data_IF_186955045398
#
_entry.id   IF_186955045398
#
_cell.length_a   1.000
_cell.length_b   1.000
_cell.length_c   1.000
_cell.angle_alpha   90.00
_cell.angle_beta   90.00
_cell.angle_gamma   90.00
#
_symmetry.space_group_name_H-M   'P 1'
#
loop_
_entity.id
_entity.type
_entity.pdbx_description
1 polymer ?
#
# COMPACT_ATOMS: atom_id res chain seq x y z
N UNK A 1 -10.09 -21.30 -55.38
CA UNK A 1 -10.91 -20.09 -55.83
C UNK A 1 -12.53 -20.41 -56.18
N UNK A 2 -13.34 -20.15 -55.54
CA UNK A 2 -13.54 -18.82 -54.57
C UNK A 2 -14.21 -19.82 -53.34
N UNK A 3 -14.55 -18.53 -52.18
CA UNK A 3 -14.71 -18.95 -51.05
C UNK A 3 -16.30 -18.73 -50.56
N UNK A 4 -16.71 -19.58 -49.60
CA UNK A 4 -18.13 -19.75 -49.11
C UNK A 4 -18.70 -18.29 -48.05
N UNK A 5 -19.92 -17.43 -48.74
CA UNK A 5 -20.50 -17.21 -47.84
C UNK A 5 -20.78 -17.11 -46.43
N UNK A 6 -20.66 -16.49 -45.68
CA UNK A 6 -21.44 -17.13 -44.12
C UNK A 6 -22.61 -16.39 -44.22
N UNK A 7 -23.27 -17.35 -43.67
CA UNK A 7 -24.94 -16.96 -42.99
C UNK A 7 -25.00 -17.31 -41.62
N UNK A 8 -24.98 -16.36 -40.89
CA UNK A 8 -25.33 -16.78 -39.05
C UNK A 8 -26.92 -17.56 -39.40
N UNK A 9 -27.06 -18.36 -38.79
CA UNK A 9 -28.12 -19.30 -38.17
C UNK A 9 -28.03 -19.10 -37.01
N UNK A 10 -28.95 -17.30 -36.16
CA UNK A 10 -28.75 -17.59 -34.86
C UNK A 10 -30.49 -18.06 -34.46
N UNK A 11 -29.97 -19.14 -33.58
CA UNK A 11 -31.34 -20.28 -33.30
C UNK A 11 -31.58 -19.80 -31.50
N UNK A 12 -32.11 -18.79 -31.52
CA UNK A 12 -32.95 -18.73 -30.10
C UNK A 12 -34.07 -18.93 -30.03
N UNK A 13 -34.32 -20.18 -29.28
CA UNK A 13 -35.92 -20.63 -29.13
C UNK A 13 -36.66 -19.85 -27.86
N UNK A 14 -37.89 -19.80 -28.35
CA UNK A 14 -38.83 -18.71 -27.51
C UNK A 14 -38.86 -19.25 -26.00
N UNK A 15 -38.70 -17.91 -25.00
CA UNK A 15 -39.45 -18.46 -24.08
C UNK A 15 -41.14 -17.93 -23.78
N UNK A 16 -41.96 -18.72 -23.36
CA UNK A 16 -42.95 -18.24 -23.46
C UNK A 16 -43.63 -17.59 -22.33
N UNK A 17 -44.33 -16.90 -22.53
CA UNK A 17 -45.89 -16.41 -21.24
C UNK A 17 -44.98 -14.97 -20.70
N UNK A 18 -45.15 -14.06 -20.80
CA UNK A 18 -45.54 -12.94 -19.90
C UNK A 18 -47.18 -12.30 -20.41
N UNK A 19 -47.81 -12.07 -19.41
CA UNK A 19 -49.13 -11.55 -19.81
C UNK A 19 -49.51 -10.02 -19.90
N UNK A 20 -50.11 -9.53 -20.34
CA UNK A 20 -50.59 -8.29 -21.44
C UNK A 20 -50.73 -7.20 -20.26
N UNK A 21 -50.16 -6.09 -20.34
CA UNK A 21 -50.47 -4.94 -19.88
C UNK A 21 -51.52 -4.13 -20.14
N UNK A 22 -52.64 -3.40 -19.36
CA UNK A 22 -53.69 -2.93 -20.12
C UNK A 22 -52.96 -1.09 -20.10
N UNK A 23 -53.32 -0.81 -21.24
CA UNK A 23 -53.12 0.88 -21.11
C UNK A 23 -54.00 1.51 -20.23
N UNK A 24 -53.19 2.80 -19.58
CA UNK A 24 -53.93 4.03 -19.18
C UNK A 24 -52.83 4.82 -19.46
N UNK A 25 -53.70 5.63 -19.43
CA UNK A 25 -53.56 6.96 -20.54
C UNK A 25 -52.12 8.30 -20.13
N UNK A 26 -51.29 8.48 -20.29
CA UNK A 26 -50.93 9.65 -20.30
C UNK A 26 -51.32 10.72 -19.29
N UNK A 27 -50.82 10.84 -18.29
CA UNK A 27 -50.96 12.32 -17.47
C UNK A 27 -49.45 12.34 -16.40
N UNK A 28 -48.62 13.76 -17.10
CA UNK A 28 -47.56 14.27 -16.66
C UNK A 28 -46.86 13.94 -14.84
N UNK A 29 -45.47 13.89 -15.23
CA UNK A 29 -45.27 13.65 -13.92
C UNK A 29 -43.23 12.88 -14.13
N UNK A 30 -42.60 14.28 -14.06
CA UNK A 30 -41.51 13.90 -14.48
C UNK A 30 -40.50 13.75 -13.06
N UNK A 31 -39.93 12.68 -12.64
CA UNK A 31 -39.42 12.13 -11.36
C UNK A 31 -37.95 12.35 -11.99
N UNK A 32 -37.92 13.28 -10.59
CA UNK A 32 -36.42 14.19 -10.25
C UNK A 32 -35.67 13.15 -10.10
N UNK A 33 -34.01 13.08 -10.47
CA UNK A 33 -33.23 12.71 -10.83
C UNK A 33 -32.40 11.64 -9.27
N UNK A 34 -33.13 10.15 -9.33
CA UNK A 34 -31.92 10.24 -8.67
C UNK A 34 -30.43 9.76 -8.13
N UNK A 35 -30.15 10.67 -7.46
CA UNK A 35 -29.06 10.85 -6.61
C UNK A 35 -28.77 9.03 -6.21
N UNK A 36 -27.90 8.17 -6.81
CA UNK A 36 -27.24 7.41 -6.31
C UNK A 36 -26.60 7.76 -5.66
N UNK A 37 -27.02 7.51 -4.13
CA UNK A 37 -26.43 7.29 -3.12
C UNK A 37 -24.64 6.56 -3.08
N UNK A 38 -23.76 7.37 -3.19
CA UNK A 38 -22.60 6.54 -3.46
C UNK A 38 -22.44 5.74 -1.92
N UNK A 39 -22.82 4.54 -1.96
CA UNK A 39 -22.25 3.59 -0.69
C UNK A 39 -20.83 3.61 -0.95
N UNK A 40 -20.55 4.47 0.33
CA UNK A 40 -18.84 4.51 0.81
C UNK A 40 -18.81 3.02 0.91
N UNK A 41 -17.92 2.96 0.31
CA UNK A 41 -16.96 1.46 0.49
C UNK A 41 -16.47 1.01 1.77
N UNK A 42 -17.81 0.52 2.28
CA UNK A 42 -17.03 0.73 3.90
C UNK A 42 -15.98 -0.27 4.05
N UNK A 43 -15.08 0.04 4.23
CA UNK A 43 -13.24 -0.97 4.68
C UNK A 43 -13.78 -1.56 5.05
N UNK A 44 -13.93 -3.12 4.40
CA UNK A 44 -14.33 -4.33 4.34
C UNK A 44 -13.51 -4.74 5.75
N UNK A 45 -13.67 -4.55 6.86
CA UNK A 45 -12.94 -5.07 7.91
C UNK A 45 -12.50 -6.41 7.71
N UNK A 46 -11.51 -6.96 7.54
CA UNK A 46 -11.78 -8.66 7.46
C UNK A 46 -12.19 -9.28 8.55
N UNK A 47 -13.47 -9.59 8.71
CA UNK A 47 -14.19 -10.42 9.66
C UNK A 47 -13.37 -11.54 10.32
N UNK A 48 -13.28 -11.72 11.45
CA UNK A 48 -12.77 -13.25 11.83
C UNK A 48 -13.48 -14.41 11.67
N UNK A 49 -14.62 -14.25 11.29
CA UNK A 49 -15.46 -15.14 10.34
C UNK A 49 -15.89 -15.36 9.21
N UNK A 50 -14.98 -14.44 8.02
CA UNK A 50 -14.88 -15.00 7.05
C UNK A 50 -13.14 -15.67 6.67
N UNK A 51 -12.35 -15.35 7.83
CA UNK A 51 -11.07 -16.32 8.11
C UNK A 51 -11.35 -17.95 8.54
N UNK A 52 -12.60 -17.88 9.47
CA UNK A 52 -12.71 -19.05 10.07
C UNK A 52 -12.93 -20.11 9.07
N UNK A 53 -13.78 -19.42 8.29
CA UNK A 53 -14.51 -19.91 6.98
C UNK A 53 -13.37 -20.28 5.55
N UNK A 54 -12.56 -19.84 5.83
CA UNK A 54 -11.45 -19.98 4.48
C UNK A 54 -10.71 -21.39 4.78
N UNK A 55 -10.04 -21.21 6.15
CA UNK A 55 -9.29 -22.31 6.92
C UNK A 55 -10.40 -23.20 7.14
N UNK A 56 -11.52 -23.29 7.58
CA UNK A 56 -12.53 -24.44 7.43
C UNK A 56 -12.62 -25.29 5.63
N UNK A 57 -13.00 -24.17 4.98
CA UNK A 57 -12.74 -24.55 3.37
C UNK A 57 -11.28 -25.51 3.40
N UNK A 58 -9.94 -25.51 3.48
CA UNK A 58 -8.41 -25.43 3.41
C UNK A 58 -8.69 -26.78 4.20
N UNK A 59 -9.28 -26.67 5.40
CA UNK A 59 -9.01 -27.94 5.71
C UNK A 59 -10.02 -29.56 5.53
N UNK A 60 -11.21 -28.74 4.81
CA UNK A 60 -11.92 -29.93 4.15
C UNK A 60 -11.06 -30.58 2.90
N UNK A 61 -10.60 -29.71 2.26
CA UNK A 61 -9.42 -29.93 1.03
C UNK A 61 -8.43 -30.81 1.09
N UNK A 62 -8.10 -30.70 2.48
CA UNK A 62 -6.68 -30.83 2.45
C UNK A 62 -7.27 -32.73 3.55
N UNK A 63 -8.40 -33.00 4.06
CA UNK A 63 -9.01 -34.00 4.17
C UNK A 63 -9.59 -34.78 2.72
N UNK A 64 -9.73 -34.21 1.81
CA UNK A 64 -10.00 -34.62 0.49
C UNK A 64 -8.75 -34.60 -0.10
N UNK A 65 -7.61 -34.27 0.00
CA UNK A 65 -6.31 -34.75 -0.70
C UNK A 65 -5.70 -35.88 -0.28
N UNK A 66 -6.07 -36.16 1.28
CA UNK A 66 -5.58 -37.43 2.09
C UNK A 66 -6.52 -38.66 1.20
N UNK A 67 -7.91 -38.45 1.48
CA UNK A 67 -8.43 -39.46 0.56
C UNK A 67 -8.46 -39.81 -0.61
N UNK A 68 -7.91 -38.84 -1.49
CA UNK A 68 -7.45 -39.49 -3.10
C UNK A 68 -5.96 -39.91 -3.18
N UNK A 69 -4.89 -39.72 -1.77
CA UNK A 69 -3.76 -40.35 -1.75
C UNK A 69 -3.93 -41.50 -1.32
N UNK A 70 -4.53 -41.90 -0.46
CA UNK A 70 -4.98 -43.26 -0.08
C UNK A 70 -5.52 -44.18 -1.07
N UNK A 71 -6.32 -43.29 -2.10
CA UNK A 71 -6.65 -44.52 -3.25
C UNK A 71 -5.84 -44.50 -4.21
N UNK A 72 -4.89 -43.79 -4.48
CA UNK A 72 -4.04 -43.71 -5.34
C UNK A 72 -2.76 -44.57 -5.11
N UNK A 73 -2.76 -45.33 -4.05
CA UNK A 73 -1.93 -46.24 -3.29
C UNK A 73 -2.17 -47.37 -3.47
N UNK A 74 -3.99 -47.67 -3.18
CA UNK A 74 -4.71 -49.00 -3.70
C UNK A 74 -4.24 -49.37 -4.93
N UNK A 75 -4.77 -48.06 -5.34
CA UNK A 75 -4.77 -48.76 -7.29
C UNK A 75 -3.02 -48.71 -7.79
N UNK A 76 -2.07 -48.38 -7.10
CA UNK A 76 -0.80 -48.69 -7.65
C UNK A 76 -0.77 -50.28 -7.24
N UNK A 77 -1.26 -50.76 -5.87
CA UNK A 77 -1.29 -52.12 -5.51
C UNK A 77 -1.96 -53.10 -6.26
N UNK A 78 -2.83 -52.73 -6.69
CA UNK A 78 -3.92 -53.52 -7.82
C UNK A 78 -3.53 -53.47 -8.84
N UNK A 79 -3.10 -52.35 -9.42
CA UNK A 79 -2.36 -52.78 -10.73
C UNK A 79 -1.14 -53.18 -11.02
N UNK A 80 -0.33 -53.18 -9.53
CA UNK A 80 1.08 -54.48 -9.60
C UNK A 80 0.39 -55.81 -9.58
N UNK A 81 -0.62 -56.24 -9.05
CA UNK A 81 -1.38 -57.36 -8.86
C UNK A 81 -1.93 -57.72 -10.15
N UNK A 82 -1.84 -56.68 -10.70
CA UNK A 82 -2.85 -57.15 -12.27
C UNK A 82 -1.76 -57.36 -13.30
N UNK A 83 -0.74 -56.88 -13.40
CA UNK A 83 0.60 -57.26 -14.32
C UNK A 83 0.97 -58.59 -13.66
N UNK A 84 1.36 -58.72 -12.64
CA UNK A 84 1.36 -60.09 -11.89
C UNK A 84 1.10 -61.44 -12.89
N UNK A 85 -0.95 -61.03 -12.52
CA UNK A 85 -1.53 -62.09 -13.36
C UNK A 85 -1.67 -62.08 -14.79
N UNK A 86 -0.58 -60.95 -15.48
CA UNK A 86 -0.52 -60.97 -16.90
C UNK A 86 -1.88 -60.32 -17.41
N UNK A 87 -2.54 -59.98 -16.72
CA UNK A 87 -3.83 -58.74 -17.41
C UNK A 87 -3.90 -57.46 -17.80
N UNK A 88 -3.38 -57.15 -18.74
CA UNK A 88 -2.20 -55.89 -18.91
C UNK A 88 -2.87 -54.85 -19.74
N UNK A 89 -4.34 -55.33 -20.40
CA UNK A 89 -5.33 -54.49 -20.67
C UNK A 89 -5.97 -54.04 -19.61
N UNK A 90 -6.52 -54.66 -18.24
CA UNK A 90 -7.15 -54.19 -17.30
C UNK A 90 -6.09 -53.51 -16.31
N UNK A 91 -5.18 -53.65 -16.24
CA UNK A 91 -3.86 -52.59 -15.60
C UNK A 91 -3.92 -51.38 -16.44
N UNK A 92 -3.99 -51.29 -17.59
CA UNK A 92 -3.71 -49.88 -18.81
C UNK A 92 -4.87 -49.07 -18.16
N UNK A 93 -6.10 -50.02 -17.78
CA UNK A 93 -7.58 -49.22 -17.81
C UNK A 93 -7.19 -48.49 -15.96
N UNK A 94 -6.75 -49.15 -15.53
CA UNK A 94 -6.66 -48.76 -13.78
C UNK A 94 -5.46 -47.51 -14.03
N UNK A 95 -4.40 -47.83 -14.75
CA UNK A 95 -3.21 -46.56 -14.93
C UNK A 95 -4.03 -44.97 -15.45
N UNK A 96 -5.08 -45.18 -16.43
CA UNK A 96 -5.57 -43.94 -17.15
C UNK A 96 -6.30 -43.77 -15.89
N UNK A 97 -7.44 -44.56 -15.06
CA UNK A 97 -8.21 -44.17 -13.86
C UNK A 97 -7.51 -43.36 -12.77
N UNK A 98 -5.61 -43.78 -12.65
CA UNK A 98 -5.27 -43.42 -11.23
C UNK A 98 -4.83 -41.97 -12.21
N UNK A 99 -4.58 -41.92 -13.47
CA UNK A 99 -3.57 -40.85 -14.29
C UNK A 99 -4.88 -39.51 -13.98
N UNK A 100 -5.90 -40.14 -14.17
CA UNK A 100 -7.04 -39.13 -13.79
C UNK A 100 -7.37 -38.60 -11.98
N UNK A 101 -6.88 -39.40 -11.58
CA UNK A 101 -6.91 -38.79 -9.88
C UNK A 101 -5.82 -38.21 -9.43
N UNK A 102 -4.93 -38.11 -10.36
CA UNK A 102 -3.46 -37.79 -10.19
C UNK A 102 -3.66 -36.02 -10.77
N UNK A 103 -4.51 -36.10 -11.50
CA UNK A 103 -5.15 -34.75 -11.90
C UNK A 103 -5.84 -33.90 -11.04
N UNK A 104 -6.67 -34.67 -10.20
CA UNK A 104 -7.50 -33.91 -9.67
C UNK A 104 -6.77 -33.45 -8.26
N UNK A 105 -5.82 -34.28 -7.48
CA UNK A 105 -4.98 -33.81 -6.57
C UNK A 105 -4.59 -32.75 -6.87
N UNK A 106 -3.60 -32.73 -8.15
CA UNK A 106 -2.99 -31.48 -8.75
C UNK A 106 -3.94 -30.02 -8.64
N UNK A 107 -5.10 -30.37 -9.18
CA UNK A 107 -6.20 -29.72 -9.20
C UNK A 107 -6.17 -28.67 -7.62
N UNK A 108 -6.70 -29.91 -6.46
CA UNK A 108 -7.13 -29.11 -5.14
C UNK A 108 -5.80 -29.02 -4.56
N UNK A 109 -4.68 -28.74 -5.15
CA UNK A 109 -3.32 -28.38 -4.22
C UNK A 109 -3.32 -27.17 -4.63
N UNK A 110 -3.60 -27.15 -5.99
CA UNK A 110 -3.72 -25.16 -6.83
C UNK A 110 -4.54 -24.75 -5.67
N UNK A 111 -5.76 -25.53 -5.68
CA UNK A 111 -6.89 -24.91 -4.77
C UNK A 111 -6.22 -24.36 -3.14
N UNK A 112 -5.75 -25.32 -2.79
CA UNK A 112 -5.27 -25.08 -1.17
C UNK A 112 -4.33 -23.67 -1.05
N UNK A 113 -3.48 -24.21 -2.37
CA UNK A 113 -2.49 -23.03 -2.16
C UNK A 113 -3.42 -21.56 -2.29
N UNK A 114 -4.33 -21.42 -3.44
CA UNK A 114 -4.53 -20.20 -3.76
C UNK A 114 -5.69 -19.88 -2.44
N UNK A 115 -6.16 -20.79 -1.59
CA UNK A 115 -6.74 -20.51 -0.39
C UNK A 115 -5.31 -19.60 0.39
N UNK A 116 -4.80 -20.82 1.16
CA UNK A 116 -3.55 -19.71 1.53
C UNK A 116 -3.24 -18.60 1.17
N UNK A 117 -2.60 -18.51 0.24
CA UNK A 117 -2.45 -17.11 -0.48
C UNK A 117 -3.20 -15.84 0.14
N UNK A 118 -4.70 -15.93 -0.30
CA UNK A 118 -5.82 -15.42 0.37
C UNK A 118 -5.78 -15.39 1.56
N UNK A 119 -5.41 -16.53 2.76
CA UNK A 119 -5.55 -16.26 4.00
C UNK A 119 -4.66 -15.22 4.24
N UNK A 120 -3.52 -15.50 3.94
CA UNK A 120 -1.98 -14.40 4.09
C UNK A 120 -2.41 -12.88 3.74
N UNK A 121 -2.86 -12.74 2.55
CA UNK A 121 -3.40 -11.53 2.14
C UNK A 121 -4.73 -10.55 2.79
N UNK A 122 -5.42 -11.50 3.76
CA UNK A 122 -6.33 -11.36 4.41
C UNK A 122 -5.54 -10.82 5.79
N UNK A 123 -4.51 -11.21 6.14
CA UNK A 123 -3.76 -11.10 7.41
C UNK A 123 -2.74 -9.88 7.29
N UNK A 124 -2.26 -9.96 5.85
CA UNK A 124 -1.15 -8.43 5.61
C UNK A 124 -2.48 -7.75 5.95
N UNK A 125 -3.59 -7.66 5.07
CA UNK A 125 -4.64 -6.37 5.37
C UNK A 125 -5.07 -6.30 6.52
N UNK A 126 -5.33 -6.81 7.43
CA UNK A 126 -5.42 -6.84 8.68
C UNK A 126 -4.19 -5.88 9.73
N UNK A 127 -3.23 -6.26 9.31
CA UNK A 127 -1.86 -5.16 9.90
C UNK A 127 -1.81 -3.92 9.00
N UNK A 128 -2.01 -3.53 7.59
CA UNK A 128 -2.26 -2.34 7.39
C UNK A 128 -3.70 -1.27 7.98
N UNK A 129 -4.39 -2.05 8.22
CA UNK A 129 -5.88 -1.49 9.00
C UNK A 129 -4.96 -0.83 10.40
N UNK A 130 -4.63 -1.51 11.08
CA UNK A 130 -4.10 -1.72 12.39
C UNK A 130 -2.61 -0.30 12.33
N UNK A 131 -2.07 -0.11 11.19
CA UNK A 131 -1.04 0.72 11.02
C UNK A 131 -1.83 1.81 10.74
N UNK A 132 -3.05 1.72 10.10
CA UNK A 132 -3.90 3.48 9.81
C UNK A 132 -4.50 3.86 10.90
N UNK A 133 -5.11 2.93 11.72
CA UNK A 133 -5.63 3.26 12.89
C UNK A 133 -4.40 3.70 13.68
N UNK A 134 -3.37 3.28 13.87
CA UNK A 134 -2.19 3.73 14.81
C UNK A 134 -2.07 5.51 14.32
N UNK A 135 -2.06 5.56 13.08
CA UNK A 135 -1.49 6.89 12.29
C UNK A 135 -3.15 7.86 12.60
N UNK A 136 -4.18 7.66 12.52
CA UNK A 136 -5.39 7.92 12.70
C UNK A 136 -5.45 8.54 14.62
N UNK A 137 -4.98 7.99 15.21
CA UNK A 137 -4.59 7.99 16.81
C UNK A 137 -3.70 8.84 17.31
N UNK A 138 -2.20 8.88 16.60
CA UNK A 138 -1.32 9.51 16.79
C UNK A 138 -1.76 11.33 15.90
N UNK A 139 -2.25 11.38 14.80
CA UNK A 139 -2.67 12.24 14.49
C UNK A 139 -4.15 13.01 15.23
N UNK A 140 -5.03 12.24 16.21
CA UNK A 140 -5.96 12.68 16.57
C UNK A 140 -5.01 13.16 18.02
N UNK A 141 -4.24 13.13 18.84
CA UNK A 141 -2.76 12.94 19.66
C UNK A 141 -2.36 14.02 19.22
N UNK A 142 -1.85 14.43 18.21
CA UNK A 142 -1.31 15.71 17.72
C UNK A 142 -2.39 16.83 18.01
N UNK A 143 -3.66 16.28 17.28
CA UNK A 143 -4.23 17.78 16.92
C UNK A 143 -4.76 18.09 18.36
N UNK A 144 -4.77 17.48 19.82
CA UNK A 144 -5.06 17.96 20.73
C UNK A 144 -3.71 18.23 21.50
N UNK A 145 -3.13 18.02 21.11
CA UNK A 145 -1.46 18.74 21.53
C UNK A 145 -1.41 19.79 21.10
N UNK A 146 -1.51 20.33 19.84
CA UNK A 146 -1.75 21.40 19.04
C UNK A 146 -2.72 22.24 19.24
N UNK A 147 -4.62 21.90 20.04
CA UNK A 147 -5.71 22.71 20.70
C UNK A 147 -5.12 23.49 21.67
N UNK A 148 -3.87 22.62 22.83
CA UNK A 148 -3.16 23.32 23.90
C UNK A 148 -2.51 24.05 23.71
N UNK A 149 -1.46 23.73 22.58
CA UNK A 149 -0.43 24.91 22.73
C UNK A 149 -0.45 26.28 21.65
N UNK A 150 -1.36 26.10 20.90
CA UNK A 150 -1.45 26.90 19.27
C UNK A 150 -2.44 27.91 19.97
N UNK A 151 -2.73 28.34 20.96
CA UNK A 151 -3.58 29.47 21.22
C UNK A 151 -3.00 30.33 22.36
N UNK A 152 -3.20 30.09 23.85
CA UNK A 152 -2.31 30.02 24.48
C UNK A 152 -0.66 30.72 24.30
N UNK A 153 -0.26 30.28 24.05
CA UNK A 153 1.53 30.31 23.88
C UNK A 153 1.91 31.09 23.13
N UNK A 154 0.66 31.17 21.50
CA UNK A 154 1.32 31.91 20.48
C UNK A 154 0.89 32.97 20.89
N UNK A 155 -0.26 33.51 21.33
CA UNK A 155 -0.88 34.88 21.72
C UNK A 155 0.30 35.42 22.53
N UNK A 156 1.04 34.83 23.53
CA UNK A 156 1.67 35.40 24.55
C UNK A 156 3.33 35.52 24.14
N UNK A 157 3.56 34.49 23.17
CA UNK A 157 4.42 35.18 22.10
C UNK A 157 4.74 36.39 21.39
N UNK A 158 3.19 36.87 20.47
CA UNK A 158 3.10 38.23 20.31
C UNK A 158 2.50 39.31 20.62
N UNK A 159 2.33 39.09 22.14
CA UNK A 159 2.13 39.81 22.99
C UNK A 159 3.78 40.28 23.77
N UNK A 160 4.40 39.07 24.28
CA UNK A 160 5.93 39.90 24.62
C UNK A 160 6.75 40.39 23.37
N UNK A 161 6.55 39.58 22.40
CA UNK A 161 7.41 40.64 21.03
C UNK A 161 6.55 41.79 20.89
N UNK A 162 5.18 41.81 20.71
CA UNK A 162 4.73 43.85 20.36
C UNK A 162 5.46 44.63 21.60
N UNK A 163 5.24 43.74 22.48
CA UNK A 163 5.98 45.07 23.89
C UNK A 163 7.40 44.99 23.52
N UNK A 164 8.05 44.36 23.08
CA UNK A 164 9.51 44.53 22.98
C UNK A 164 9.56 45.15 21.89
N UNK A 165 9.02 45.33 20.93
CA UNK A 165 9.23 46.00 19.62
C UNK A 165 8.61 47.34 20.20
N UNK A 166 7.68 47.94 20.93
CA UNK A 166 7.35 49.24 20.97
C UNK A 166 7.89 49.93 22.35
N UNK A 167 8.95 48.80 22.94
CA UNK A 167 9.74 49.37 24.07
C UNK A 167 10.89 49.81 23.42
N UNK A 168 11.58 49.03 22.03
CA UNK A 168 12.69 49.59 21.57
C UNK A 168 12.36 50.53 20.89
N UNK A 169 11.04 50.94 20.24
CA UNK A 169 10.40 52.27 19.79
C UNK A 169 10.33 53.32 20.55
N UNK A 170 10.33 53.20 21.96
CA UNK A 170 10.34 53.98 23.30
C UNK A 170 11.77 54.36 23.22
N UNK A 171 12.52 53.83 23.14
CA UNK A 171 14.28 53.69 23.82
C UNK A 171 14.28 54.47 22.18
N UNK A 172 14.26 54.22 21.43
CA UNK A 172 14.25 54.84 19.92
C UNK A 172 13.85 56.40 19.34
N UNK A 173 12.73 56.73 20.24
CA UNK A 173 12.08 58.27 20.63
C UNK A 173 13.16 58.60 21.43
N UNK A 174 13.30 58.31 22.94
CA UNK A 174 13.59 58.91 23.97
C UNK A 174 15.29 59.34 23.09
N UNK A 175 15.62 58.54 22.49
CA UNK A 175 17.30 59.05 21.77
C UNK A 175 16.87 59.78 20.55
N UNK A 176 15.87 59.36 19.81
CA UNK A 176 15.72 60.52 18.53
C UNK A 176 15.43 62.07 18.88
N UNK A 177 15.22 62.37 20.08
CA UNK A 177 14.90 63.46 21.09
C UNK A 177 16.28 64.16 21.65
N UNK A 178 17.14 63.21 21.86
CA UNK A 178 18.25 63.93 22.09
C UNK A 178 19.73 64.17 21.71
N UNK A 179 19.78 63.87 20.87
CA UNK A 179 21.03 64.14 19.89
C UNK A 179 20.52 65.62 19.08
N UNK A 180 22.01 66.51 19.30
CA UNK A 180 22.03 67.54 18.24
C UNK A 180 22.89 67.33 16.89
N UNK A 181 23.36 68.19 16.48
CA UNK A 181 23.84 67.71 14.93
C UNK A 181 25.03 67.50 15.17
N UNK A 182 25.88 68.14 16.14
CA UNK A 182 27.19 67.59 16.31
C UNK A 182 27.37 66.50 16.77
N UNK A 183 26.64 65.69 17.46
CA UNK A 183 26.72 64.87 18.26
C UNK A 183 26.69 63.63 17.24
N UNK A 184 25.56 63.83 15.96
CA UNK A 184 25.26 62.81 14.78
C UNK A 184 26.71 62.55 14.18
N UNK A 185 27.36 63.66 13.71
CA UNK A 185 28.68 63.85 12.99
C UNK A 185 29.50 63.51 14.05
N UNK A 186 29.67 63.42 15.36
CA UNK A 186 31.01 62.88 15.79
C UNK A 186 30.41 61.42 15.62
N UNK A 187 29.31 60.62 15.72
CA UNK A 187 28.36 59.18 15.85
C UNK A 187 28.89 58.62 14.22
N UNK A 188 28.63 59.16 13.97
CA UNK A 188 29.42 58.87 11.84
C UNK A 188 30.33 58.25 12.06
N UNK A 189 31.27 59.60 12.42
CA UNK A 189 32.35 59.40 12.70
C UNK A 189 33.40 58.37 13.22
N UNK A 190 32.59 57.56 13.99
CA UNK A 190 32.80 56.68 14.93
C UNK A 190 32.61 55.43 14.29
N UNK A 191 31.31 55.67 13.40
CA UNK A 191 30.99 54.30 12.83
C UNK A 191 31.39 54.24 11.45
N UNK A 192 32.23 55.01 11.13
CA UNK A 192 33.00 54.75 9.87
C UNK A 192 34.55 54.51 10.47
N UNK A 193 34.81 54.62 11.04
CA UNK A 193 36.35 54.14 11.84
C UNK A 193 36.11 53.01 11.97
N UNK A 194 34.63 52.40 12.82
CA UNK A 194 34.64 51.08 13.09
C UNK A 194 34.96 50.02 11.82
N UNK A 195 33.91 50.32 11.12
CA UNK A 195 33.40 49.91 9.53
C UNK A 195 34.73 49.62 9.09
N UNK A 196 35.46 50.83 8.74
CA UNK A 196 37.32 51.13 8.33
C UNK A 196 38.08 49.84 9.12
N UNK A 197 38.02 49.65 9.98
CA UNK A 197 39.01 48.69 11.01
C UNK A 197 38.38 46.98 10.72
N UNK A 198 37.01 46.90 10.16
CA UNK A 198 36.64 45.52 9.95
C UNK A 198 36.80 45.29 8.57
N UNK A 199 37.48 45.75 7.75
CA UNK A 199 37.53 46.03 6.14
C UNK A 199 38.88 45.20 5.77
N UNK A 200 39.71 45.42 6.88
CA UNK A 200 41.00 44.43 6.50
C UNK A 200 40.96 42.80 6.52
N UNK A 201 40.09 42.30 5.72
CA UNK A 201 39.91 40.75 4.78
C UNK A 201 41.36 40.50 4.34
N UNK A 202 42.27 39.59 5.00
CA UNK A 202 43.10 38.97 4.34
C UNK A 202 42.50 37.95 3.07
N UNK A 203 43.50 38.62 2.00
CA UNK A 203 43.47 37.97 0.78
C UNK A 203 43.00 36.40 0.92
N UNK A 204 41.74 35.73 0.56
CA UNK A 204 41.59 34.61 0.16
C UNK A 204 42.16 33.61 -0.61
N UNK A 205 43.25 33.03 -0.36
CA UNK A 205 44.03 32.24 -1.22
C UNK A 205 43.46 31.76 -2.77
N UNK A 206 43.44 32.13 -4.04
CA UNK A 206 43.16 30.85 -5.00
C UNK A 206 43.48 29.68 -5.50
N UNK A 207 43.61 28.81 -4.70
CA UNK A 207 43.74 27.29 -5.31
C UNK A 207 42.89 26.94 -5.86
N UNK A 208 42.76 26.61 -6.95
CA UNK A 208 42.03 25.50 -7.93
C UNK A 208 41.64 24.49 -7.02
N UNK A 209 40.19 23.82 -6.93
CA UNK A 209 39.79 22.96 -6.36
C UNK A 209 40.13 21.47 -7.44
N UNK A 210 40.26 20.40 -7.15
CA UNK A 210 40.53 19.37 -8.21
C UNK A 210 39.45 18.54 -8.71
N UNK A 211 39.03 18.34 -9.68
CA UNK A 211 37.95 18.19 -10.30
C UNK A 211 37.92 16.74 -9.97
N UNK A 212 37.04 16.11 -10.40
CA UNK A 212 36.19 15.09 -10.21
C UNK A 212 36.53 13.70 -11.55
N UNK A 213 36.95 12.88 -11.30
CA UNK A 213 36.70 12.28 -12.48
C UNK A 213 35.84 11.14 -12.62
N UNK A 214 34.87 10.49 -13.27
CA UNK A 214 34.27 9.46 -13.66
C UNK A 214 34.73 8.15 -13.66
N UNK A 215 35.07 7.19 -12.39
CA UNK A 215 35.50 6.02 -12.92
C UNK A 215 34.15 5.10 -12.83
N UNK A 216 34.95 4.48 -14.39
CA UNK A 216 33.71 2.71 -14.41
C UNK A 216 33.82 1.78 -13.73
N UNK A 217 32.77 1.75 -13.37
CA UNK A 217 32.16 0.19 -12.97
C UNK A 217 31.92 -0.88 -13.94
N UNK A 218 32.87 -1.89 -13.51
CA UNK A 218 32.26 -3.11 -14.06
C UNK A 218 32.77 -4.13 -13.18
N UNK A 219 31.44 -5.04 -12.80
CA UNK A 219 30.86 -6.33 -12.61
C UNK A 219 31.76 -7.17 -11.88
N UNK A 220 30.77 -7.74 -10.92
CA UNK A 220 30.73 -9.90 -10.23
C UNK A 220 31.54 -10.02 -10.17
N UNK A 221 31.33 -10.90 -8.90
CA UNK A 221 31.11 -11.90 -8.52
C UNK A 221 31.03 -12.87 -7.44
N UNK A 222 29.80 -13.27 -6.42
CA UNK A 222 29.48 -13.76 -5.74
C UNK A 222 30.35 -15.17 -5.14
N UNK A 223 30.30 -15.63 -4.05
CA UNK A 223 30.75 -15.76 -2.93
C UNK A 223 31.70 -16.85 -2.17
N UNK A 224 31.86 -16.48 -1.02
CA UNK A 224 32.54 -17.61 0.21
C UNK A 224 32.26 -17.46 1.57
N UNK A 225 31.52 -18.22 2.03
CA UNK A 225 31.28 -18.71 3.27
C UNK A 225 32.30 -18.80 4.11
N UNK A 226 32.49 -18.63 5.26
CA UNK A 226 32.15 -19.41 6.23
C UNK A 226 31.88 -18.74 7.57
N UNK A 227 31.03 -19.38 8.79
CA UNK A 227 30.74 -19.27 10.14
C UNK A 227 31.64 -19.28 10.91
N UNK A 228 31.33 -18.50 12.46
CA UNK A 228 32.03 -18.47 13.46
C UNK A 228 31.08 -17.76 14.84
N UNK A 229 30.59 -18.52 15.14
CA UNK A 229 30.79 -19.12 16.94
C UNK A 229 30.64 -17.81 17.80
N UNK A 230 29.71 -18.16 18.91
CA UNK A 230 29.32 -16.98 19.73
C UNK A 230 30.26 -16.22 20.57
N UNK A 231 29.43 -15.69 21.40
CA UNK A 231 29.80 -15.33 22.96
C UNK A 231 29.23 -13.90 22.95
N UNK A 232 28.76 -13.80 24.62
CA UNK A 232 28.02 -13.00 25.82
C UNK A 232 26.36 -12.87 25.33
#
# INVERSE_FOLDING_TARGET
>A
MPLPVVTAINVASPCPMCPLSPRRTLSEGVPRSRRRTRRSKGVCRPRPALLQQLKQQRDKLKQYQKRITQQLEREREIARQLLRDGKKERAKLLLKKKRYREQLLDKTENQITSLETMVQSIEFTQIEMKVVEGLQIGNECLKKMHQVMSIEEVERILEETQEAVEYQRQIDELLAGSFTQEDEEAILEELNAITQEQIELPEVPSEPLPEKKPEKVPREAKPRQVELVAAS
#
